data_IF_723856969567
#
_entry.id   IF_723856969567
#
_cell.length_a   1.000
_cell.length_b   1.000
_cell.length_c   1.000
_cell.angle_alpha   90.00
_cell.angle_beta   90.00
_cell.angle_gamma   90.00
#
_symmetry.space_group_name_H-M   'P 1'
#
loop_
_entity.id
_entity.type
_entity.pdbx_description
1 polymer ?
#
# COMPACT_ATOMS: atom_id res chain seq x y z
N UNK A 1 32.64 -46.81 -20.85
CA UNK A 1 31.20 -45.99 -20.42
C UNK A 1 31.63 -45.51 -19.41
N UNK A 2 30.86 -44.23 -19.09
CA UNK A 2 30.55 -44.18 -17.53
C UNK A 2 30.02 -42.78 -17.58
N UNK A 3 30.45 -41.17 -18.17
CA UNK A 3 29.82 -40.57 -17.45
C UNK A 3 29.15 -39.72 -18.40
N UNK A 4 28.98 -39.70 -19.77
CA UNK A 4 28.26 -39.57 -20.38
C UNK A 4 26.32 -39.98 -20.74
N UNK A 5 26.33 -41.58 -19.94
CA UNK A 5 25.07 -41.62 -19.88
C UNK A 5 24.52 -41.24 -18.47
N UNK A 6 25.27 -40.98 -17.50
CA UNK A 6 24.52 -40.39 -16.15
C UNK A 6 24.44 -38.91 -16.45
N UNK A 7 24.86 -38.32 -17.02
CA UNK A 7 24.50 -36.59 -17.75
C UNK A 7 23.25 -36.68 -18.50
N UNK A 8 22.95 -37.67 -19.18
CA UNK A 8 21.54 -37.67 -20.08
C UNK A 8 21.06 -37.96 -19.28
N UNK A 9 21.17 -39.58 -18.25
CA UNK A 9 20.00 -40.19 -16.99
C UNK A 9 19.08 -38.78 -16.25
N UNK A 10 20.04 -37.33 -15.96
CA UNK A 10 19.51 -36.44 -15.26
C UNK A 10 19.68 -35.02 -15.88
N UNK A 11 19.59 -34.84 -17.06
CA UNK A 11 19.30 -33.73 -18.11
C UNK A 11 17.87 -33.56 -18.13
N UNK A 12 17.41 -32.42 -18.06
CA UNK A 12 16.15 -31.54 -17.62
C UNK A 12 14.80 -32.36 -18.58
N UNK A 13 14.24 -32.97 -17.50
CA UNK A 13 13.28 -33.53 -18.30
C UNK A 13 13.29 -35.36 -18.45
N UNK A 14 14.64 -35.51 -18.37
CA UNK A 14 14.72 -37.23 -18.38
C UNK A 14 14.45 -38.01 -16.94
N UNK A 15 14.21 -39.67 -17.11
CA UNK A 15 13.71 -39.81 -15.79
C UNK A 15 14.47 -39.94 -14.58
N UNK A 16 15.62 -40.10 -14.67
CA UNK A 16 16.63 -39.81 -13.58
C UNK A 16 16.28 -38.59 -12.47
N UNK A 17 16.23 -37.47 -13.28
CA UNK A 17 16.04 -35.77 -12.96
C UNK A 17 14.44 -35.88 -12.59
N UNK A 18 13.21 -36.68 -13.28
CA UNK A 18 11.92 -36.63 -12.11
C UNK A 18 12.38 -37.56 -11.18
N UNK A 19 12.74 -38.34 -11.24
CA UNK A 19 12.86 -39.18 -10.09
C UNK A 19 13.37 -38.57 -8.77
N UNK A 20 14.97 -37.89 -9.16
CA UNK A 20 14.94 -36.72 -7.86
C UNK A 20 14.27 -36.25 -7.51
N UNK A 21 13.68 -35.49 -8.20
CA UNK A 21 12.54 -33.89 -8.42
C UNK A 21 11.46 -34.90 -7.26
N UNK A 22 10.49 -36.10 -7.75
CA UNK A 22 10.13 -36.70 -6.49
C UNK A 22 10.29 -37.28 -5.24
N UNK A 23 11.76 -37.77 -5.69
CA UNK A 23 12.59 -37.94 -4.37
C UNK A 23 12.42 -37.13 -3.29
N UNK A 24 12.98 -35.80 -3.56
CA UNK A 24 12.82 -34.49 -2.94
C UNK A 24 11.43 -33.62 -2.55
N UNK A 25 10.71 -34.12 -3.39
CA UNK A 25 9.63 -33.73 -3.13
C UNK A 25 8.53 -34.54 -1.91
N UNK A 26 8.93 -36.08 -1.97
CA UNK A 26 8.46 -36.88 -0.87
C UNK A 26 9.12 -36.81 0.78
N UNK A 27 10.62 -35.97 0.40
CA UNK A 27 11.15 -35.91 1.26
C UNK A 27 10.91 -34.46 2.11
N UNK A 28 10.59 -33.49 1.29
CA UNK A 28 9.92 -32.50 1.69
C UNK A 28 8.29 -32.76 2.39
N UNK A 29 7.80 -33.62 1.66
CA UNK A 29 6.48 -33.88 2.35
C UNK A 29 6.33 -34.18 3.74
N UNK A 30 7.78 -35.30 3.40
CA UNK A 30 7.89 -36.36 5.46
C UNK A 30 8.37 -34.94 6.14
N UNK A 31 9.25 -34.10 5.86
CA UNK A 31 9.38 -33.50 6.42
C UNK A 31 8.35 -32.22 6.75
N UNK A 32 7.47 -32.08 6.30
CA UNK A 32 6.31 -31.26 6.65
C UNK A 32 5.41 -31.86 7.24
N UNK A 33 5.11 -33.25 7.61
CA UNK A 33 4.27 -33.48 8.77
C UNK A 33 5.04 -33.81 10.02
N UNK A 34 6.25 -33.60 10.21
CA UNK A 34 7.16 -33.36 11.51
C UNK A 34 6.69 -31.98 12.33
N UNK A 35 6.07 -31.18 11.12
CA UNK A 35 5.73 -29.41 11.57
C UNK A 35 4.18 -29.17 12.04
N UNK A 36 4.46 -28.49 12.97
CA UNK A 36 2.92 -27.73 13.60
C UNK A 36 2.66 -27.66 12.27
N UNK A 37 0.91 -27.47 11.59
CA UNK A 37 0.30 -27.39 10.54
C UNK A 37 0.38 -25.60 10.61
N UNK A 38 0.86 -24.62 11.44
CA UNK A 38 1.01 -23.40 11.05
C UNK A 38 2.39 -23.10 10.37
N UNK A 39 3.31 -24.10 10.94
CA UNK A 39 5.01 -23.98 10.48
C UNK A 39 4.82 -24.64 9.06
N UNK A 40 4.30 -25.78 9.03
CA UNK A 40 3.91 -26.15 7.31
C UNK A 40 3.26 -25.36 6.74
N UNK A 41 2.40 -24.46 7.03
CA UNK A 41 2.08 -23.60 6.37
C UNK A 41 2.72 -22.32 5.98
N UNK A 42 3.35 -22.00 6.94
CA UNK A 42 4.66 -20.76 6.82
C UNK A 42 5.48 -21.13 6.03
N UNK A 43 6.33 -22.35 6.07
CA UNK A 43 7.41 -22.60 5.09
C UNK A 43 6.61 -22.91 3.59
N UNK A 44 5.33 -23.56 3.41
CA UNK A 44 4.88 -23.54 2.26
C UNK A 44 4.55 -22.16 1.69
N UNK A 45 4.17 -21.71 2.50
CA UNK A 45 3.74 -19.74 2.01
C UNK A 45 5.06 -19.03 1.14
N UNK A 46 6.51 -19.23 2.46
CA UNK A 46 7.54 -18.86 1.77
C UNK A 46 8.38 -19.49 0.80
N UNK A 47 8.18 -20.77 0.45
CA UNK A 47 8.69 -21.14 -0.74
C UNK A 47 8.01 -20.86 -1.93
N UNK A 48 6.76 -21.04 -1.69
CA UNK A 48 5.81 -20.15 -2.87
C UNK A 48 6.45 -18.93 -3.05
N UNK A 49 6.08 -18.22 -1.98
CA UNK A 49 6.76 -16.40 -2.57
C UNK A 49 8.55 -16.73 -2.84
N UNK A 50 9.51 -17.46 -2.34
CA UNK A 50 10.42 -17.65 -2.58
C UNK A 50 10.54 -17.88 -4.74
N UNK A 51 10.16 -19.09 -4.64
CA UNK A 51 10.19 -19.47 -5.50
C UNK A 51 9.45 -18.45 -7.44
N UNK A 52 8.40 -18.04 -6.79
CA UNK A 52 7.53 -17.27 -7.28
C UNK A 52 8.20 -15.62 -7.61
N UNK A 53 8.62 -15.34 -6.78
CA UNK A 53 9.54 -14.41 -7.18
C UNK A 53 10.27 -14.28 -7.61
N UNK A 54 11.34 -15.33 -8.22
CA UNK A 54 12.36 -15.66 -8.85
C UNK A 54 11.43 -15.96 -10.63
N UNK A 55 10.68 -16.29 -10.85
CA UNK A 55 10.18 -16.99 -11.60
C UNK A 55 8.91 -15.61 -12.08
N UNK A 56 8.42 -14.78 -11.23
CA UNK A 56 7.63 -13.47 -11.55
C UNK A 56 8.05 -12.60 -9.96
N UNK A 57 9.16 -11.72 -10.14
CA UNK A 57 9.62 -10.76 -9.09
C UNK A 57 8.29 -10.01 -8.75
N UNK A 58 7.29 -9.61 -9.57
CA UNK A 58 5.85 -8.92 -9.16
C UNK A 58 5.20 -9.97 -7.56
N UNK A 59 5.07 -11.23 -7.59
CA UNK A 59 5.15 -12.29 -6.80
C UNK A 59 5.65 -11.36 -5.12
N UNK A 60 6.95 -11.32 -5.61
CA UNK A 60 7.37 -10.76 -3.95
C UNK A 60 7.06 -9.54 -3.59
N UNK A 61 6.76 -8.40 -4.38
CA UNK A 61 6.54 -7.15 -4.56
C UNK A 61 5.31 -7.25 -4.12
N UNK A 62 4.41 -8.16 -4.32
CA UNK A 62 2.78 -8.23 -3.59
C UNK A 62 3.07 -8.59 -2.04
N UNK A 63 4.08 -9.68 -2.09
CA UNK A 63 4.22 -10.19 -0.94
C UNK A 63 5.08 -9.98 -0.07
N UNK A 64 5.63 -8.50 -0.20
CA UNK A 64 6.31 -7.62 0.50
C UNK A 64 5.57 -6.91 1.02
N UNK A 65 4.36 -5.94 0.34
CA UNK A 65 3.77 -4.91 0.41
C UNK A 65 2.36 -5.64 1.45
N UNK A 66 2.03 -6.80 1.27
CA UNK A 66 1.55 -7.66 2.64
C UNK A 66 2.22 -7.80 3.72
N UNK A 67 3.35 -8.24 3.79
CA UNK A 67 3.99 -8.46 4.85
C UNK A 67 4.46 -7.35 5.55
N UNK A 68 4.47 -5.87 4.97
CA UNK A 68 5.10 -4.87 5.77
C UNK A 68 4.16 -4.76 6.86
N UNK A 69 2.70 -4.62 6.49
CA UNK A 69 1.76 -3.92 7.38
C UNK A 69 1.34 -5.30 8.42
N UNK A 70 1.30 -6.20 7.89
CA UNK A 70 1.23 -7.28 9.02
C UNK A 70 2.41 -7.68 10.12
N UNK A 71 3.38 -7.14 9.82
CA UNK A 71 4.66 -7.21 11.08
C UNK A 71 4.02 -6.84 12.45
N UNK A 72 3.33 -5.43 11.93
CA UNK A 72 2.90 -4.67 13.13
C UNK A 72 1.97 -5.74 14.43
N UNK A 73 0.85 -6.06 13.15
CA UNK A 73 0.26 -7.12 14.28
C UNK A 73 0.54 -8.52 14.54
N UNK A 74 1.99 -9.02 13.98
CA UNK A 74 2.59 -9.95 14.19
C UNK A 74 3.30 -10.02 15.82
N UNK A 75 4.11 -8.67 15.47
CA UNK A 75 4.64 -8.25 16.62
C UNK A 75 3.69 -7.78 18.27
N UNK A 76 2.23 -7.40 17.90
CA UNK A 76 1.60 -7.54 18.77
C UNK A 76 0.77 -8.83 19.61
N UNK A 77 1.17 -10.30 19.18
CA UNK A 77 0.62 -11.18 19.04
C UNK A 77 1.55 -12.28 19.22
N UNK A 78 2.37 -12.46 18.62
CA UNK A 78 3.41 -13.53 18.56
C UNK A 78 4.96 -13.13 18.97
N UNK A 79 5.14 -14.22 20.03
CA UNK A 79 6.65 -13.69 20.73
C UNK A 79 7.70 -13.22 19.53
N UNK A 80 9.16 -13.10 19.83
CA UNK A 80 10.04 -12.60 18.89
C UNK A 80 10.12 -12.23 17.58
N UNK A 81 9.13 -12.46 16.78
CA UNK A 81 8.79 -11.70 15.37
C UNK A 81 10.41 -10.66 14.83
N UNK A 82 10.74 -11.49 13.81
CA UNK A 82 11.77 -10.33 13.32
C UNK A 82 11.40 -9.06 12.61
N UNK A 83 11.98 -7.70 12.84
CA UNK A 83 11.76 -6.56 13.02
C UNK A 83 11.62 -6.61 11.37
N UNK A 84 11.94 -6.92 10.37
CA UNK A 84 12.38 -6.78 8.77
C UNK A 84 11.96 -7.52 7.95
N UNK A 85 10.42 -8.55 8.51
CA UNK A 85 9.99 -9.99 7.82
C UNK A 85 9.75 -9.61 6.14
N UNK A 86 9.88 -8.32 5.89
CA UNK A 86 9.00 -7.68 4.21
C UNK A 86 10.28 -7.47 3.68
N UNK A 87 11.59 -7.50 4.51
CA UNK A 87 12.94 -7.00 3.90
C UNK A 87 13.32 -8.00 3.22
N UNK A 88 13.82 -9.34 3.85
CA UNK A 88 14.11 -10.28 2.52
C UNK A 88 13.72 -10.73 1.65
N UNK A 89 12.32 -9.99 1.37
CA UNK A 89 11.50 -10.83 0.31
C UNK A 89 11.71 -9.45 -0.79
N UNK A 90 11.37 -8.19 -0.36
CA UNK A 90 11.93 -7.05 -1.54
C UNK A 90 13.54 -7.20 -2.16
N UNK A 91 14.34 -7.79 -1.52
CA UNK A 91 15.67 -7.63 -1.53
C UNK A 91 15.60 -9.13 -2.43
N UNK A 92 14.64 -9.91 -2.45
CA UNK A 92 14.61 -11.17 -3.56
C UNK A 92 13.98 -10.71 -4.45
N UNK A 93 12.83 -9.76 -4.47
CA UNK A 93 12.58 -9.73 -5.69
C UNK A 93 13.39 -8.70 -6.68
N UNK A 94 14.07 -7.50 -6.10
CA UNK A 94 14.96 -6.64 -6.39
C UNK A 94 16.15 -7.06 -7.17
N UNK A 95 17.09 -8.29 -6.33
CA UNK A 95 17.85 -9.21 -7.06
C UNK A 95 17.36 -10.01 -7.94
N UNK A 96 16.06 -10.88 -7.51
CA UNK A 96 15.37 -11.54 -9.21
C UNK A 96 15.26 -10.35 -10.16
N UNK A 97 14.78 -9.20 -10.51
CA UNK A 97 14.76 -8.20 -11.70
C UNK A 97 16.30 -8.32 -12.10
N UNK A 98 17.23 -7.62 -11.22
CA UNK A 98 18.59 -7.32 -11.89
C UNK A 98 19.08 -8.40 -12.49
N UNK A 99 18.71 -9.81 -11.81
CA UNK A 99 19.25 -10.88 -12.43
C UNK A 99 19.20 -11.24 -13.61
N UNK A 100 17.40 -11.03 -14.06
CA UNK A 100 16.78 -11.09 -15.26
C UNK A 100 17.36 -10.43 -16.35
N UNK A 101 17.27 -9.39 -15.91
CA UNK A 101 18.58 -8.24 -16.75
C UNK A 101 19.57 -8.63 -17.50
N UNK A 102 20.00 -8.94 -16.39
CA UNK A 102 21.66 -9.39 -16.85
C UNK A 102 21.66 -10.32 -17.50
N UNK A 103 20.85 -11.35 -16.90
CA UNK A 103 20.97 -12.88 -17.77
C UNK A 103 20.51 -12.48 -19.31
N UNK A 104 19.77 -11.49 -19.45
CA UNK A 104 19.51 -11.07 -20.74
C UNK A 104 19.88 -9.56 -21.37
N UNK A 105 21.52 -9.67 -20.67
CA UNK A 105 22.29 -8.86 -20.93
C UNK A 105 21.59 -7.73 -21.60
N UNK A 106 20.62 -6.99 -20.73
CA UNK A 106 19.91 -5.67 -21.04
C UNK A 106 19.23 -5.57 -19.44
N UNK A 107 20.47 -4.46 -18.68
CA UNK A 107 19.89 -3.98 -17.50
C UNK A 107 19.19 -2.50 -18.09
N UNK A 108 17.91 -2.07 -17.65
CA UNK A 108 17.59 -0.75 -18.42
C UNK A 108 17.03 -0.48 -17.20
N UNK A 109 18.01 1.17 -17.06
CA UNK A 109 17.23 1.76 -16.11
C UNK A 109 16.44 3.29 -16.42
N UNK A 110 15.02 2.87 -16.47
CA UNK A 110 14.04 4.05 -17.00
C UNK A 110 14.60 5.05 -16.45
N UNK A 111 13.99 6.44 -16.99
CA UNK A 111 14.20 7.61 -16.61
C UNK A 111 12.86 8.45 -16.27
N UNK A 112 11.50 8.11 -15.62
CA UNK A 112 10.97 8.20 -15.40
C UNK A 112 10.63 9.69 -14.94
N UNK A 113 9.93 10.67 -15.39
CA UNK A 113 9.91 12.36 -14.74
C UNK A 113 10.02 12.33 -13.73
N UNK A 114 9.69 11.95 -12.45
CA UNK A 114 9.67 11.92 -11.30
C UNK A 114 10.91 11.44 -10.87
N UNK A 115 11.65 10.96 -11.28
CA UNK A 115 13.24 10.25 -10.88
C UNK A 115 13.67 11.41 -10.24
N UNK A 116 14.43 12.28 -11.06
CA UNK A 116 14.84 13.45 -10.86
C UNK A 116 14.23 14.08 -9.54
N UNK A 117 13.09 14.79 -9.22
CA UNK A 117 12.75 14.94 -8.17
C UNK A 117 12.86 14.49 -6.89
N UNK A 118 12.61 12.58 -7.01
CA UNK A 118 12.89 11.73 -5.81
C UNK A 118 14.32 11.74 -5.54
N UNK A 119 15.43 11.73 -6.66
CA UNK A 119 16.61 11.92 -6.07
C UNK A 119 17.30 13.15 -5.61
N UNK A 120 16.55 14.43 -5.73
CA UNK A 120 16.87 15.48 -5.43
C UNK A 120 16.25 15.34 -3.91
N UNK A 121 15.60 14.87 -3.41
CA UNK A 121 15.15 15.27 -2.24
C UNK A 121 15.54 13.82 -1.44
N UNK A 122 16.29 12.69 -1.85
CA UNK A 122 16.88 11.90 -1.35
C UNK A 122 18.48 12.65 -1.04
N UNK A 123 19.11 13.01 -2.17
CA UNK A 123 19.93 13.87 -2.28
C UNK A 123 19.75 15.19 -0.76
N UNK A 124 19.22 15.74 -0.70
CA UNK A 124 19.04 16.89 -0.21
C UNK A 124 18.37 15.70 1.59
N UNK A 125 18.05 14.62 1.60
CA UNK A 125 17.93 14.39 3.13
C UNK A 125 19.52 12.97 3.47
N UNK A 126 19.82 12.92 2.43
CA UNK A 126 21.60 13.00 2.90
C UNK A 126 22.07 13.41 3.19
N UNK A 127 22.43 15.01 2.63
CA UNK A 127 23.19 16.03 2.83
C UNK A 127 22.79 16.46 4.88
N UNK A 128 21.69 16.05 4.86
CA UNK A 128 20.41 16.05 6.29
C UNK A 128 21.58 15.56 6.99
N UNK A 129 22.25 14.37 7.11
CA UNK A 129 22.62 13.16 7.96
C UNK A 129 24.27 14.42 8.45
N UNK A 130 24.53 15.17 7.66
CA UNK A 130 25.62 15.64 7.75
C UNK A 130 25.93 16.45 9.59
N UNK A 131 26.50 15.39 10.19
CA UNK A 131 26.83 16.26 11.90
C UNK A 131 25.56 15.54 12.91
N UNK A 132 24.96 14.61 12.23
CA UNK A 132 23.48 13.98 12.93
C UNK A 132 24.18 13.20 14.06
N UNK A 133 23.72 13.43 15.12
CA UNK A 133 24.32 12.71 16.22
C UNK A 133 23.91 11.30 16.46
N UNK A 134 22.42 10.98 16.20
CA UNK A 134 22.18 9.78 15.89
C UNK A 134 22.02 8.39 14.57
N UNK A 135 23.22 8.66 13.41
CA UNK A 135 23.35 8.35 12.68
C UNK A 135 23.07 7.10 12.37
N UNK A 136 23.81 6.07 12.95
CA UNK A 136 23.85 4.47 12.63
C UNK A 136 22.24 3.94 13.02
N UNK A 137 21.34 4.23 14.01
CA UNK A 137 20.05 4.43 14.67
C UNK A 137 19.08 4.77 13.86
N UNK A 138 19.17 6.27 13.85
CA UNK A 138 17.79 6.60 13.24
C UNK A 138 18.48 7.43 11.59
N UNK A 139 19.23 7.83 11.81
CA UNK A 139 19.35 8.09 9.96
C UNK A 139 19.60 7.41 8.88
N UNK A 140 20.96 6.61 9.23
CA UNK A 140 20.86 5.42 7.98
C UNK A 140 19.47 4.67 7.84
N UNK A 141 18.88 3.94 8.65
CA UNK A 141 17.96 3.06 8.55
C UNK A 141 16.94 4.00 7.57
N UNK A 142 16.72 5.21 7.95
CA UNK A 142 15.81 6.37 7.05
C UNK A 142 16.07 6.82 5.85
N UNK A 143 17.58 6.66 5.34
CA UNK A 143 17.82 7.30 4.09
C UNK A 143 17.52 5.53 3.23
N UNK A 144 18.25 4.92 3.89
CA UNK A 144 17.77 3.15 3.14
C UNK A 144 16.49 2.87 2.93
N UNK A 145 15.83 3.72 3.40
CA UNK A 145 13.94 3.59 2.98
C UNK A 145 13.85 4.01 2.11
N UNK A 146 14.38 5.06 1.95
CA UNK A 146 14.32 6.00 0.82
C UNK A 146 15.16 5.89 -0.36
N UNK A 147 16.04 4.98 -0.01
CA UNK A 147 16.81 4.51 -1.71
C UNK A 147 16.20 2.95 -2.05
N UNK A 148 15.08 2.18 -1.24
CA UNK A 148 14.35 1.52 -1.35
C UNK A 148 13.14 2.07 -2.10
N UNK A 149 12.84 3.02 -1.95
CA UNK A 149 11.68 3.41 -2.43
C UNK A 149 12.35 4.15 -3.97
N UNK A 150 13.50 4.55 -3.75
CA UNK A 150 14.40 5.03 -5.38
C UNK A 150 13.96 3.74 -6.14
N UNK A 151 14.73 2.30 -5.36
CA UNK A 151 14.95 1.23 -6.11
C UNK A 151 13.44 0.46 -6.58
N UNK A 152 12.17 0.41 -6.07
CA UNK A 152 11.15 -0.17 -6.24
C UNK A 152 10.64 1.31 -7.24
N UNK A 153 10.32 2.25 -7.00
CA UNK A 153 9.95 3.08 -8.25
C UNK A 153 10.60 2.94 -10.08
N UNK A 154 12.08 2.44 -9.81
CA UNK A 154 13.03 2.39 -10.90
C UNK A 154 12.24 0.50 -11.41
N UNK A 155 12.22 -0.32 -10.47
CA UNK A 155 11.60 -1.49 -10.65
C UNK A 155 10.28 -1.63 -11.00
N UNK A 156 9.32 -1.06 -11.17
CA UNK A 156 7.78 -0.50 -10.96
C UNK A 156 7.76 -0.38 -12.25
N UNK A 157 8.86 1.09 -13.02
CA UNK A 157 8.86 1.75 -14.17
C UNK A 157 9.12 0.80 -14.96
N UNK A 158 10.23 -0.44 -14.82
CA UNK A 158 10.76 -0.82 -15.79
C UNK A 158 9.81 -2.07 -16.49
N UNK A 159 9.47 -2.41 -14.97
CA UNK A 159 8.85 -3.92 -14.78
C UNK A 159 7.57 -4.23 -15.37
N UNK A 160 7.21 -3.21 -14.95
CA UNK A 160 5.28 -2.77 -15.56
C UNK A 160 4.88 -2.59 -16.38
N UNK A 161 4.21 -3.60 -17.51
CA UNK A 161 4.01 -3.28 -18.41
C UNK A 161 2.58 -3.86 -18.69
N UNK A 162 2.10 -3.37 -20.39
CA UNK A 162 0.36 -3.67 -20.10
C UNK A 162 -0.03 -5.32 -19.54
N UNK A 163 1.08 -6.13 -19.36
CA UNK A 163 0.79 -7.53 -19.16
C UNK A 163 0.54 -7.92 -17.61
N UNK A 164 1.36 -7.10 -16.46
CA UNK A 164 1.96 -6.88 -15.30
C UNK A 164 0.90 -6.16 -14.71
N UNK A 165 0.33 -4.77 -15.24
CA UNK A 165 -0.03 -3.80 -14.80
C UNK A 165 -1.25 -3.75 -13.91
N UNK A 166 -2.30 -4.93 -14.56
CA UNK A 166 -3.28 -5.96 -14.04
C UNK A 166 -3.33 -6.70 -12.70
N UNK A 167 -2.19 -7.35 -12.78
CA UNK A 167 -2.26 -8.26 -11.48
C UNK A 167 -1.48 -7.46 -10.63
N UNK A 168 -0.82 -6.50 -10.89
CA UNK A 168 -0.28 -5.29 -9.66
C UNK A 168 -1.37 -4.97 -9.20
N UNK A 169 -2.51 -4.30 -9.96
CA UNK A 169 -3.46 -3.66 -9.25
C UNK A 169 -4.51 -4.97 -8.46
N UNK A 170 -4.73 -6.04 -9.35
CA UNK A 170 -5.50 -6.50 -8.58
C UNK A 170 -4.87 -7.31 -7.59
N UNK A 171 -3.37 -7.34 -7.11
CA UNK A 171 -2.81 -7.34 -5.93
C UNK A 171 -3.19 -6.43 -4.61
N UNK A 172 -2.89 -5.56 -5.49
CA UNK A 172 -3.29 -3.79 -4.28
C UNK A 172 -4.65 -3.93 -4.10
N UNK A 173 -5.65 -4.37 -4.68
CA UNK A 173 -7.01 -4.45 -4.45
C UNK A 173 -7.29 -5.36 -3.04
N UNK A 174 -6.98 -6.95 -3.69
CA UNK A 174 -6.71 -7.87 -2.81
C UNK A 174 -5.93 -7.20 -1.37
N UNK A 175 -4.84 -6.66 -1.27
CA UNK A 175 -4.24 -6.71 0.13
C UNK A 175 -4.79 -5.23 0.89
N UNK A 176 -5.57 -4.71 -0.26
CA UNK A 176 -6.60 -3.19 0.19
C UNK A 176 -7.58 -4.06 1.06
N UNK A 177 -8.26 -5.07 0.48
CA UNK A 177 -9.95 -5.73 0.51
C UNK A 177 -9.63 -6.37 1.96
N UNK A 178 -8.17 -6.73 2.30
CA UNK A 178 -8.03 -8.11 3.22
C UNK A 178 -7.89 -6.62 4.88
N UNK A 179 -6.63 -5.51 4.48
CA UNK A 179 -6.87 -4.57 5.43
C UNK A 179 -8.29 -3.96 5.91
N UNK A 180 -8.86 -3.42 4.58
CA UNK A 180 -10.22 -3.02 5.13
C UNK A 180 -11.34 -3.82 5.49
N UNK A 181 -11.21 -5.27 5.35
CA UNK A 181 -11.85 -6.28 6.47
C UNK A 181 -11.61 -6.58 7.38
N UNK A 182 -10.12 -6.76 7.67
CA UNK A 182 -9.84 -6.78 9.10
C UNK A 182 -9.81 -5.83 9.77
N UNK A 183 -9.83 -4.37 9.70
CA UNK A 183 -10.37 -3.32 10.05
C UNK A 183 -11.71 -2.98 10.20
N UNK A 184 -12.80 -3.54 9.29
CA UNK A 184 -14.17 -3.06 9.48
C UNK A 184 -14.55 -3.99 10.87
N UNK A 185 -13.89 -5.27 10.48
CA UNK A 185 -14.59 -6.69 11.98
C UNK A 185 -13.71 -5.82 12.99
N UNK A 186 -12.64 -5.25 13.44
CA UNK A 186 -12.20 -4.83 14.38
C UNK A 186 -13.27 -3.27 14.93
N UNK A 187 -13.56 -2.57 13.89
CA UNK A 187 -14.39 -1.75 14.18
C UNK A 187 -15.72 -1.83 14.84
N UNK A 188 -16.52 -3.17 14.50
CA UNK A 188 -17.66 -3.17 14.82
C UNK A 188 -18.25 -4.48 15.17
N UNK A 189 -17.41 -5.41 15.04
CA UNK A 189 -18.07 -6.90 15.15
C UNK A 189 -16.92 -7.51 16.34
N UNK A 190 -15.85 -7.01 16.19
CA UNK A 190 -15.02 -7.87 17.68
C UNK A 190 -15.11 -7.36 19.15
N UNK A 191 -15.86 -6.22 19.27
CA UNK A 191 -16.20 -6.22 20.58
C UNK A 191 -15.92 -5.36 21.82
N UNK A 192 -14.38 -5.94 21.54
CA UNK A 192 -13.40 -5.73 22.17
C UNK A 192 -11.92 -4.56 21.31
N UNK A 193 -11.34 -4.11 22.33
CA UNK A 193 -10.14 -2.96 21.33
C UNK A 193 -9.34 -1.93 22.66
N UNK A 194 -8.36 -1.36 22.50
CA UNK A 194 -7.76 -0.46 23.03
C UNK A 194 -8.74 0.41 23.59
N UNK A 195 -8.65 0.93 24.44
CA UNK A 195 -9.56 2.04 25.37
C UNK A 195 -9.17 3.53 24.28
N UNK A 196 -8.00 3.88 23.86
CA UNK A 196 -7.61 5.15 22.92
C UNK A 196 -8.39 5.26 21.91
N UNK A 197 -8.49 3.89 21.21
CA UNK A 197 -9.70 3.45 20.18
C UNK A 197 -11.06 3.54 19.91
N UNK A 198 -11.36 3.60 21.47
CA UNK A 198 -12.75 3.75 21.34
C UNK A 198 -13.60 5.24 21.12
N UNK A 199 -14.86 4.45 19.78
CA UNK A 199 -15.59 5.45 19.53
C UNK A 199 -16.70 5.64 20.56
N UNK A 200 -17.59 4.40 20.73
CA UNK A 200 -18.51 3.94 21.40
C UNK A 200 -18.41 2.51 22.57
N UNK A 201 -17.66 3.16 23.57
CA UNK A 201 -17.27 1.64 24.47
C UNK A 201 -17.77 1.07 24.46
N UNK A 202 -17.98 -0.48 24.12
CA UNK A 202 -18.07 -1.69 24.11
C UNK A 202 -18.74 -2.21 22.80
N UNK A 203 -18.65 -1.19 21.71
CA UNK A 203 -19.69 -1.45 20.73
C UNK A 203 -18.61 -1.10 19.37
N UNK A 204 -18.01 0.72 19.24
CA UNK A 204 -17.27 0.42 18.26
C UNK A 204 -15.74 1.31 18.74
N UNK A 205 -15.15 0.90 17.83
CA UNK A 205 -13.77 1.11 17.90
C UNK A 205 -13.14 1.87 16.75
N UNK A 206 -12.24 2.75 16.73
CA UNK A 206 -11.39 2.87 15.15
C UNK A 206 -11.13 1.76 14.57
N UNK A 207 -11.37 1.51 13.47
CA UNK A 207 -10.67 0.37 12.31
C UNK A 207 -8.81 1.26 12.49
N UNK A 208 -8.17 -0.23 12.43
CA UNK A 208 -7.01 -0.57 12.17
C UNK A 208 -5.65 -1.65 11.42
N UNK A 209 -6.64 -2.18 10.71
CA UNK A 209 -6.44 -3.17 10.18
C UNK A 209 -5.18 -4.32 10.79
N UNK A 210 -4.07 -4.46 10.22
CA UNK A 210 -2.93 -5.52 10.77
C UNK A 210 -1.67 -3.97 11.14
N UNK A 211 -2.38 -2.97 10.62
CA UNK A 211 -1.15 -1.75 11.31
C UNK A 211 -0.77 -1.38 12.59
N UNK A 212 -1.99 -2.29 12.98
CA UNK A 212 -2.33 -1.45 14.84
C UNK A 212 -2.05 -0.34 14.99
N UNK A 213 -2.55 0.47 14.03
CA UNK A 213 -2.61 1.98 14.32
C UNK A 213 -3.55 2.72 13.00
N UNK A 214 -4.55 3.49 14.00
CA UNK A 214 -5.61 3.82 12.67
C UNK A 214 -5.45 4.79 11.84
N UNK A 215 -4.22 5.74 11.68
CA UNK A 215 -3.67 6.74 10.79
C UNK A 215 -3.12 6.04 9.71
N UNK A 216 -2.01 4.83 10.04
CA UNK A 216 -1.24 4.42 8.90
C UNK A 216 -2.19 3.81 8.11
N UNK A 217 -2.72 2.80 8.63
CA UNK A 217 -4.30 1.76 7.86
C UNK A 217 -4.88 2.60 6.83
N UNK A 218 -5.68 4.27 7.20
CA UNK A 218 -6.40 4.88 6.91
C UNK A 218 -5.60 5.61 5.68
N UNK A 219 -3.88 6.21 5.99
CA UNK A 219 -3.82 6.30 4.91
C UNK A 219 -3.00 5.64 3.61
N UNK A 220 -2.77 4.27 3.89
CA UNK A 220 -2.75 3.45 2.84
C UNK A 220 -3.83 3.19 2.38
N UNK A 221 -5.21 2.91 2.77
CA UNK A 221 -6.61 2.23 2.24
C UNK A 221 -6.97 3.52 1.58
N UNK A 222 -6.74 5.01 1.72
CA UNK A 222 -6.67 6.12 1.11
C UNK A 222 -6.11 6.25 0.18
N UNK A 223 -5.17 5.52 -0.64
CA UNK A 223 -3.63 5.72 -1.21
C UNK A 223 -4.53 4.40 -2.00
N UNK A 224 -4.97 3.02 -1.84
CA UNK A 224 -5.64 1.61 -2.75
C UNK A 224 -6.90 2.32 -3.42
N UNK A 225 -7.70 2.78 -2.38
CA UNK A 225 -9.64 3.03 -2.52
C UNK A 225 -9.27 3.82 -4.21
N UNK A 226 -8.57 4.79 -4.33
CA UNK A 226 -8.84 5.55 -5.36
C UNK A 226 -8.79 4.45 -6.90
N UNK A 227 -7.78 3.67 -6.75
CA UNK A 227 -7.48 2.95 -7.94
C UNK A 227 -8.69 1.95 -7.98
N UNK A 228 -8.96 1.09 -7.44
CA UNK A 228 -10.69 0.81 -7.26
C UNK A 228 -12.03 1.94 -7.56
N UNK A 229 -11.44 3.15 -6.89
CA UNK A 229 -12.78 4.01 -7.75
C UNK A 229 -12.25 4.12 -9.24
N UNK A 230 -11.82 4.59 -9.27
CA UNK A 230 -10.53 4.45 -10.92
C UNK A 230 -11.94 3.94 -12.03
N UNK A 231 -11.37 2.52 -11.89
CA UNK A 231 -12.12 1.15 -12.43
C UNK A 231 -13.47 1.20 -12.40
N UNK A 232 -14.05 1.54 -11.13
CA UNK A 232 -15.68 1.13 -11.33
C UNK A 232 -16.10 2.68 -11.94
N UNK A 233 -15.31 3.74 -11.92
CA UNK A 233 -15.90 4.78 -12.57
C UNK A 233 -15.50 4.92 -14.11
N UNK A 234 -14.43 3.96 -14.51
CA UNK A 234 -14.46 3.50 -16.12
C UNK A 234 -15.09 2.62 -16.66
N UNK A 235 -15.95 2.00 -15.87
CA UNK A 235 -17.28 0.85 -16.07
C UNK A 235 -17.95 1.17 -16.40
N UNK A 236 -18.67 2.57 -15.81
CA UNK A 236 -19.89 3.36 -15.09
C UNK A 236 -19.78 3.77 -16.58
N UNK A 237 -18.46 4.51 -16.61
CA UNK A 237 -18.23 5.96 -18.48
C UNK A 237 -18.83 4.90 -19.50
N UNK A 238 -18.00 3.45 -19.75
CA UNK A 238 -18.40 2.72 -20.38
C UNK A 238 -19.89 2.08 -20.61
N UNK A 239 -20.28 1.60 -19.87
CA UNK A 239 -21.39 1.25 -19.98
C UNK A 239 -22.49 2.66 -20.23
N UNK A 240 -22.28 3.69 -19.43
CA UNK A 240 -23.38 4.18 -19.99
C UNK A 240 -22.89 5.12 -21.87
N UNK A 241 -21.80 5.61 -21.74
CA UNK A 241 -21.32 5.74 -23.64
C UNK A 241 -21.74 5.44 -24.31
N UNK A 242 -21.03 3.47 -24.48
CA UNK A 242 -20.37 2.61 -24.88
C UNK A 242 -22.03 1.41 -26.05
N UNK A 243 -22.39 1.25 -24.61
CA UNK A 243 -23.88 0.94 -24.74
C UNK A 243 -25.18 1.36 -25.38
N UNK A 244 -24.61 2.92 -26.31
CA UNK A 244 -25.39 3.40 -27.03
C UNK A 244 -24.83 3.14 -28.35
N UNK A 245 -23.81 2.48 -28.91
CA UNK A 245 -22.58 2.26 -30.16
C UNK A 245 -23.36 1.07 -30.81
N UNK A 246 -24.48 0.49 -30.27
CA UNK A 246 -24.57 -1.33 -30.71
C UNK A 246 -24.33 -2.57 -30.29
N UNK A 247 -25.39 -3.13 -29.58
CA UNK A 247 -25.91 -4.11 -29.35
C UNK A 247 -25.35 -5.00 -30.66
N UNK A 248 -24.28 -5.47 -31.37
CA UNK A 248 -23.88 -6.25 -32.30
C UNK A 248 -22.77 -7.07 -32.36
N UNK A 249 -22.70 -8.13 -31.36
CA UNK A 249 -22.24 -9.20 -31.72
C UNK A 249 -21.80 -9.64 -30.73
N UNK A 250 -22.52 -11.15 -30.27
CA UNK A 250 -21.84 -12.51 -30.31
C UNK A 250 -21.83 -12.90 -28.60
N UNK A 251 -22.00 -13.79 -27.91
CA UNK A 251 -22.04 -14.97 -27.21
C UNK A 251 -20.50 -15.10 -26.29
N UNK A 252 -20.72 -14.62 -24.77
CA UNK A 252 -19.86 -15.10 -23.68
C UNK A 252 -18.20 -14.14 -23.46
N UNK A 253 -18.67 -13.11 -22.62
CA UNK A 253 -17.41 -12.65 -22.62
C UNK A 253 -16.10 -13.17 -22.48
N UNK A 254 -15.04 -13.13 -23.17
CA UNK A 254 -13.55 -13.45 -23.61
C UNK A 254 -13.01 -12.82 -22.15
N UNK A 255 -12.61 -13.25 -21.33
CA UNK A 255 -11.99 -12.42 -19.79
C UNK A 255 -10.77 -11.94 -20.53
N UNK A 256 -11.05 -10.40 -21.19
CA UNK A 256 -9.92 -9.23 -21.46
C UNK A 256 -10.00 -7.80 -20.85
N UNK A 257 -9.00 -8.17 -20.33
CA UNK A 257 -8.82 -6.39 -19.24
C UNK A 257 -8.98 -5.36 -20.53
N UNK A 258 -9.47 -4.97 -21.26
CA UNK A 258 -9.25 -4.71 -22.65
C UNK A 258 -10.93 -4.24 -22.25
N UNK A 259 -12.39 -4.70 -21.86
CA UNK A 259 -13.16 -4.61 -21.54
C UNK A 259 -13.18 -3.92 -20.22
N UNK A 260 -13.56 -2.36 -19.86
CA UNK A 260 -13.21 -2.20 -18.32
C UNK A 260 -14.78 -2.17 -17.39
N UNK A 261 -15.92 -3.27 -18.28
CA UNK A 261 -16.88 -3.54 -17.21
C UNK A 261 -16.58 -4.80 -16.40
N UNK A 262 -15.86 -5.54 -16.54
CA UNK A 262 -15.72 -6.75 -15.43
C UNK A 262 -14.89 -6.20 -14.44
N UNK A 263 -13.70 -5.61 -14.87
CA UNK A 263 -12.04 -5.13 -13.78
C UNK A 263 -13.53 -4.22 -12.68
N UNK A 264 -13.82 -3.18 -13.39
CA UNK A 264 -14.79 -2.66 -12.68
C UNK A 264 -16.40 -2.99 -11.67
N UNK A 265 -16.85 -3.67 -12.37
CA UNK A 265 -17.65 -4.77 -11.45
C UNK A 265 -16.80 -5.93 -10.51
N UNK A 266 -15.80 -6.14 -10.86
CA UNK A 266 -14.73 -6.81 -9.62
C UNK A 266 -14.14 -5.77 -8.71
N UNK A 267 -14.00 -4.67 -8.99
CA UNK A 267 -13.21 -3.30 -8.35
C UNK A 267 -14.25 -2.51 -7.21
N UNK A 268 -15.88 -3.02 -7.38
CA UNK A 268 -16.94 -2.41 -6.51
C UNK A 268 -17.15 -2.79 -5.19
N UNK A 269 -16.29 -4.26 -4.64
CA UNK A 269 -16.56 -4.94 -3.05
C UNK A 269 -14.89 -4.31 -2.97
N UNK A 270 -13.76 -4.01 -3.34
CA UNK A 270 -12.81 -3.63 -2.80
C UNK A 270 -13.07 -1.91 -2.69
N UNK A 271 -13.59 -1.79 -3.59
CA UNK A 271 -13.87 -0.02 -3.18
C UNK A 271 -15.36 0.37 -1.83
N UNK A 272 -16.19 -0.59 -1.97
CA UNK A 272 -16.72 -0.18 -0.99
C UNK A 272 -16.25 -0.86 0.77
N UNK A 273 -15.15 -2.06 0.68
CA UNK A 273 -14.60 -2.13 2.04
C UNK A 273 -13.72 -1.22 1.81
N UNK A 274 -12.46 -0.80 1.34
CA UNK A 274 -11.55 0.53 1.85
C UNK A 274 -12.24 1.52 1.79
N UNK A 275 -13.09 2.02 1.11
CA UNK A 275 -14.35 3.19 1.72
C UNK A 275 -15.05 3.19 3.00
N UNK A 276 -15.00 2.20 3.52
CA UNK A 276 -15.71 2.00 4.70
C UNK A 276 -14.74 1.71 5.94
N UNK A 277 -13.67 0.69 5.51
CA UNK A 277 -12.95 0.94 6.51
C UNK A 277 -11.94 2.54 6.30
N UNK A 278 -12.11 2.90 5.96
CA UNK A 278 -11.14 4.28 6.00
C UNK A 278 -12.08 5.31 6.67
N UNK A 279 -13.30 5.33 6.39
CA UNK A 279 -14.34 6.10 7.32
C UNK A 279 -14.51 5.48 8.67
N UNK A 280 -14.24 4.64 8.92
CA UNK A 280 -14.08 3.56 10.33
C UNK A 280 -12.95 3.99 10.99
N UNK A 281 -12.35 3.87 10.06
CA UNK A 281 -10.53 4.36 10.99
C UNK A 281 -10.97 5.89 11.46
N UNK A 282 -11.83 6.59 10.92
CA UNK A 282 -11.86 7.88 12.05
C UNK A 282 -10.66 8.84 11.90
N UNK A 283 -10.08 8.93 10.90
CA UNK A 283 -8.79 8.92 10.63
C UNK A 283 -9.01 10.43 9.75
N UNK A 284 -9.47 11.79 10.41
CA UNK A 284 -9.17 12.96 10.01
C UNK A 284 -8.30 13.42 8.80
N UNK A 285 -6.68 13.24 9.20
CA UNK A 285 -6.11 13.42 7.87
C UNK A 285 -6.16 12.52 6.65
N UNK A 286 -6.77 11.52 6.87
CA UNK A 286 -6.95 10.28 5.61
C UNK A 286 -7.50 10.60 4.88
N UNK A 287 -8.68 11.25 5.68
CA UNK A 287 -10.35 11.32 4.78
C UNK A 287 -10.25 12.81 4.18
N UNK A 288 -9.38 13.89 4.31
CA UNK A 288 -8.46 15.16 3.88
C UNK A 288 -8.26 14.67 2.49
N UNK A 289 -7.19 13.63 2.80
CA UNK A 289 -5.96 12.89 1.99
C UNK A 289 -6.53 12.35 0.73
N UNK A 290 -7.69 11.41 0.73
CA UNK A 290 -8.75 10.53 0.31
C UNK A 290 -9.62 11.64 -0.22
N UNK A 291 -10.22 12.39 0.04
CA UNK A 291 -11.03 13.89 -0.48
C UNK A 291 -10.28 14.36 -1.14
N UNK A 292 -9.04 15.36 -1.15
CA UNK A 292 -8.15 15.92 -2.06
C UNK A 292 -7.96 14.59 -3.50
N UNK A 293 -7.47 13.95 -3.24
CA UNK A 293 -7.32 12.55 -4.44
C UNK A 293 -8.67 12.65 -4.77
N UNK A 294 -9.97 12.08 -4.92
CA UNK A 294 -10.81 12.31 -5.61
C UNK A 294 -10.99 13.67 -5.73
N UNK A 295 -11.29 14.85 -5.35
CA UNK A 295 -11.26 15.95 -5.98
C UNK A 295 -10.17 16.40 -7.26
N UNK A 296 -9.05 15.54 -7.21
CA UNK A 296 -8.10 15.62 -8.59
C UNK A 296 -8.61 14.68 -9.51
N UNK A 297 -8.82 13.27 -8.95
CA UNK A 297 -9.34 12.57 -9.90
C UNK A 297 -10.75 13.48 -10.82
N UNK A 298 -11.69 13.82 -10.17
CA UNK A 298 -13.00 14.39 -10.67
C UNK A 298 -12.23 15.56 -11.49
N UNK A 299 -11.49 16.42 -11.15
CA UNK A 299 -10.76 17.44 -11.98
C UNK A 299 -10.41 17.00 -13.29
N UNK A 300 -9.53 15.60 -13.06
CA UNK A 300 -9.20 14.90 -14.67
C UNK A 300 -10.07 14.49 -15.25
N UNK A 301 -11.33 14.35 -15.26
CA UNK A 301 -12.11 13.18 -15.47
C UNK A 301 -12.46 13.64 -17.09
N UNK A 302 -12.57 14.94 -17.21
CA UNK A 302 -13.15 15.72 -18.35
C UNK A 302 -12.17 15.63 -19.34
N UNK A 303 -12.37 15.83 -20.32
CA UNK A 303 -11.67 16.01 -21.47
C UNK A 303 -10.87 17.44 -21.61
N UNK A 304 -12.10 18.43 -20.89
CA UNK A 304 -11.96 19.78 -21.22
C UNK A 304 -11.42 20.06 -19.35
N UNK A 305 -10.64 20.57 -18.98
CA UNK A 305 -9.73 21.40 -17.41
C UNK A 305 -10.96 22.23 -17.01
N UNK A 306 -11.74 22.72 -17.45
CA UNK A 306 -12.79 24.08 -17.17
C UNK A 306 -13.99 23.18 -16.62
N UNK A 307 -14.77 22.09 -17.40
CA UNK A 307 -15.43 21.34 -16.87
C UNK A 307 -15.12 20.30 -15.61
N UNK A 308 -13.86 20.14 -15.57
CA UNK A 308 -13.18 19.57 -14.27
C UNK A 308 -13.47 20.25 -13.34
N UNK A 309 -13.18 21.75 -13.39
CA UNK A 309 -13.34 22.66 -12.51
C UNK A 309 -14.72 22.93 -12.06
N UNK A 310 -15.24 23.12 -13.05
CA UNK A 310 -16.96 23.37 -12.50
C UNK A 310 -17.22 22.10 -11.92
N UNK A 311 -17.38 21.10 -12.35
CA UNK A 311 -17.57 19.76 -11.33
C UNK A 311 -16.72 19.81 -9.79
N UNK A 312 -15.71 20.01 -10.00
CA UNK A 312 -14.82 20.08 -8.77
C UNK A 312 -15.57 21.56 -7.68
N UNK A 313 -15.55 22.11 -8.04
CA UNK A 313 -16.55 23.37 -7.67
C UNK A 313 -18.25 23.19 -7.50
N UNK A 314 -18.95 22.50 -8.34
CA UNK A 314 -20.29 22.30 -8.15
C UNK A 314 -20.09 21.19 -6.69
N UNK A 315 -19.61 20.29 -7.05
CA UNK A 315 -19.23 19.20 -5.47
C UNK A 315 -18.94 20.16 -4.24
N UNK A 316 -17.71 21.01 -3.94
CA UNK A 316 -17.48 21.80 -2.64
C UNK A 316 -18.86 22.79 -2.55
N UNK A 317 -19.00 23.40 -3.45
CA UNK A 317 -20.48 23.98 -3.44
C UNK A 317 -21.66 23.09 -2.20
N UNK A 318 -21.94 21.92 -2.94
CA UNK A 318 -22.83 21.08 -2.83
C UNK A 318 -22.48 20.66 -1.08
N UNK A 319 -20.95 20.30 -1.13
CA UNK A 319 -20.78 19.67 0.48
C UNK A 319 -21.16 20.98 1.62
N UNK A 320 -20.52 22.30 0.81
CA UNK A 320 -20.55 22.95 1.76
C UNK A 320 -21.78 23.69 2.09
N UNK A 321 -22.54 23.82 1.23
CA UNK A 321 -24.35 23.88 1.50
C UNK A 321 -25.05 22.71 2.24
N UNK A 322 -24.54 21.45 2.07
CA UNK A 322 -25.48 20.76 2.88
C UNK A 322 -24.65 20.77 4.59
N UNK A 323 -23.27 20.97 4.45
CA UNK A 323 -22.79 21.73 6.10
C UNK A 323 -23.54 22.84 6.71
N UNK A 324 -23.60 23.94 5.82
CA UNK A 324 -24.23 25.32 6.11
C UNK A 324 -25.53 24.81 6.58
N UNK A 325 -26.20 24.06 6.28
CA UNK A 325 -27.53 23.48 6.11
C UNK A 325 -27.66 23.28 7.88
N UNK A 326 -26.55 22.21 8.45
CA UNK A 326 -26.80 21.33 9.32
C UNK A 326 -27.36 19.70 8.82
N UNK A 327 -27.82 19.49 7.43
CA UNK A 327 -27.87 18.15 7.36
C UNK A 327 -26.86 17.32 7.09
N UNK A 328 -25.41 17.82 7.61
CA UNK A 328 -24.55 16.07 8.10
C UNK A 328 -24.94 15.58 9.35
N UNK A 329 -24.57 14.32 9.59
CA UNK A 329 -24.45 13.95 10.86
C UNK A 329 -23.29 14.75 12.37
N UNK A 330 -24.44 15.12 13.24
CA UNK A 330 -23.44 15.56 14.53
C UNK A 330 -21.61 14.97 14.73
N UNK A 331 -21.71 13.64 14.50
CA UNK A 331 -20.43 13.35 14.87
C UNK A 331 -18.91 13.33 13.25
N UNK A 332 -19.88 13.19 12.36
CA UNK A 332 -19.04 13.98 11.34
C UNK A 332 -18.80 15.12 11.35
N UNK A 333 -19.85 15.86 11.18
CA UNK A 333 -19.58 17.41 11.18
C UNK A 333 -18.83 18.03 12.42
N UNK A 334 -18.81 17.07 13.64
CA UNK A 334 -18.10 17.96 14.57
C UNK A 334 -16.49 17.77 14.54
N UNK A 335 -16.60 16.20 13.30
CA UNK A 335 -14.65 15.96 13.02
C UNK A 335 -14.49 16.63 11.63
N UNK A 336 -15.09 17.10 10.96
CA UNK A 336 -14.88 18.30 9.93
C UNK A 336 -14.29 19.40 10.49
N UNK A 337 -14.90 19.97 11.53
CA UNK A 337 -14.74 21.42 12.29
C UNK A 337 -13.67 21.25 13.17
N UNK A 338 -12.83 20.25 13.36
CA UNK A 338 -11.56 20.01 14.18
C UNK A 338 -10.29 20.29 12.99
N UNK A 339 -10.89 20.32 11.79
CA UNK A 339 -9.59 20.00 10.87
C UNK A 339 -8.45 20.97 10.67
N UNK A 340 -8.99 22.46 10.85
CA UNK A 340 -8.37 23.96 11.15
C UNK A 340 -7.00 23.78 11.78
N UNK A 341 -7.14 23.21 13.44
CA UNK A 341 -6.65 23.62 14.65
C UNK A 341 -5.53 22.49 13.95
N UNK A 342 -5.29 21.42 13.50
CA UNK A 342 -4.02 20.94 12.81
C UNK A 342 -3.55 21.42 12.21
N UNK A 343 -3.90 22.65 11.09
CA UNK A 343 -3.37 23.17 10.06
C UNK A 343 -2.70 24.39 10.75
N UNK A 344 -2.84 25.25 12.12
CA UNK A 344 -1.97 26.41 12.42
C UNK A 344 -0.60 25.96 13.23
N UNK A 345 0.07 26.28 12.65
CA UNK A 345 1.95 26.08 13.51
C UNK A 345 1.64 27.49 14.90
N UNK A 346 1.72 26.91 15.76
CA UNK A 346 1.57 27.55 17.06
C UNK A 346 2.80 27.21 17.97
N UNK A 347 3.06 28.18 18.67
CA UNK A 347 4.14 28.15 19.52
C UNK A 347 3.45 27.35 20.42
N UNK A 348 4.15 25.88 21.02
CA UNK A 348 3.78 24.95 21.84
C UNK A 348 4.77 25.02 23.47
N UNK A 349 6.07 25.51 23.01
CA UNK A 349 6.62 25.45 24.26
C UNK A 349 5.83 26.17 25.53
N UNK A 350 6.16 25.07 26.79
CA UNK A 350 5.75 25.71 27.87
C UNK A 350 3.86 25.10 28.24
N UNK A 351 3.65 24.68 27.23
CA UNK A 351 2.24 24.27 26.84
C UNK A 351 1.68 22.90 27.65
N UNK A 352 0.78 22.98 29.29
CA UNK A 352 0.15 22.21 29.73
C UNK A 352 -0.19 20.76 29.36
N UNK A 353 0.44 19.66 29.37
CA UNK A 353 -0.31 18.61 28.12
C UNK A 353 -0.92 17.53 29.15
N UNK A 354 -2.18 17.45 28.59
CA UNK A 354 -2.83 16.42 29.08
C UNK A 354 -3.48 15.54 27.85
N UNK A 355 -3.92 14.33 28.25
CA UNK A 355 -4.65 13.33 27.02
C UNK A 355 -5.68 13.68 26.09
N UNK A 356 -6.20 14.67 25.99
CA UNK A 356 -7.30 15.63 25.26
C UNK A 356 -6.24 16.62 24.06
N UNK A 357 -4.80 17.31 24.60
CA UNK A 357 -3.75 17.82 23.82
C UNK A 357 -3.02 17.18 23.54
N UNK A 358 -2.44 16.42 23.89
CA UNK A 358 -1.09 15.30 23.65
C UNK A 358 -0.54 15.53 22.34
N UNK A 359 -1.61 14.53 21.96
CA UNK A 359 -1.51 14.33 20.45
C UNK A 359 -0.83 15.13 19.22
N UNK A 360 -1.59 16.74 19.88
CA UNK A 360 -1.40 17.82 19.02
C UNK A 360 -0.45 18.82 19.40
N UNK A 361 -0.11 18.57 20.44
CA UNK A 361 1.20 19.26 20.68
C UNK A 361 2.22 18.58 20.45
N UNK A 362 2.77 17.35 20.56
CA UNK A 362 3.46 16.16 20.38
C UNK A 362 3.57 16.76 18.89
N UNK A 363 2.69 16.64 17.85
CA UNK A 363 2.88 16.82 16.59
C UNK A 363 3.09 18.36 16.07
N UNK A 364 2.69 19.20 16.97
CA UNK A 364 3.65 20.70 16.78
C UNK A 364 4.42 21.16 17.13
N UNK A 365 5.55 19.77 18.05
CA UNK A 365 6.75 20.08 18.72
C UNK A 365 7.60 19.86 17.76
N UNK A 366 7.20 18.59 16.73
CA UNK A 366 8.11 17.84 15.78
C UNK A 366 7.91 19.06 14.67
N UNK A 367 7.14 19.90 14.35
CA UNK A 367 7.46 21.00 13.06
C UNK A 367 8.01 21.82 13.64
N UNK A 368 7.87 22.32 14.70
CA UNK A 368 8.56 23.77 15.25
C UNK A 368 9.94 23.23 15.76
N UNK A 369 10.32 21.88 16.49
CA UNK A 369 11.94 21.34 15.79
C UNK A 369 12.27 21.95 14.45
N UNK A 370 11.35 20.70 13.48
CA UNK A 370 11.86 21.05 11.92
C UNK A 370 12.02 22.38 11.83
N UNK A 371 11.37 23.20 12.17
CA UNK A 371 11.60 24.72 11.53
C UNK A 371 12.42 24.92 12.42
N UNK A 372 12.99 25.03 13.67
CA UNK A 372 14.11 25.88 14.00
C UNK A 372 15.45 25.19 13.71
N UNK A 373 15.59 23.36 13.28
CA UNK A 373 16.47 23.15 12.70
C UNK A 373 17.06 23.24 11.21
N UNK A 374 15.87 24.23 10.72
CA UNK A 374 16.24 24.87 9.30
C UNK A 374 16.54 26.29 9.49
N UNK A 375 16.02 26.69 10.45
CA UNK A 375 16.55 28.28 10.50
C UNK A 375 17.94 28.12 11.19
N UNK A 376 18.47 27.48 11.89
CA UNK A 376 19.73 27.34 12.72
C UNK A 376 21.11 27.11 11.23
N UNK A 377 20.51 26.21 11.15
CA UNK A 377 21.26 25.22 9.86
C UNK A 377 20.43 24.66 8.59
N UNK A 378 20.17 25.74 7.96
CA UNK A 378 19.25 26.31 6.23
C UNK A 378 19.86 25.02 5.05
N UNK A 379 20.84 24.28 5.21
CA UNK A 379 21.33 23.48 4.22
C UNK A 379 21.09 22.12 4.91
N UNK A 380 21.77 22.10 5.94
CA UNK A 380 21.72 20.52 6.50
C UNK A 380 20.23 20.12 7.36
N UNK A 381 20.05 21.67 8.02
CA UNK A 381 19.08 20.81 9.28
C UNK A 381 19.62 20.55 10.76
N UNK A 382 20.63 20.34 10.35
CA UNK A 382 21.50 19.81 11.58
C UNK A 382 22.90 20.54 11.88
#
# INVERSE_FOLDING_TARGET
>A
MGIGRLGRAFSWGAPGFRLGVAGLAALSGLALVRLSLLNAGLLVFFAFVGVGTLIEPLVGLLAALFLGPLWAYLRANVPSVPAQIAQPVLALTLAAWLARGAARRRIHLPAPPLLFPLLLFVGVAWLSLWGATELPVYGLPELVKWLQIVALFLFVADWMGERRLPWMVAGLLVIGSVQAAVGLWQFGLRGTGPDHFAIVPGRFYRAYGTFEQPNPYAGFLGLVAPLALGLLAEAVRAGLFEAGRGLRSGLAPRFSWRNPLLPGFLSLLPALLMVGGLVASWSRGAWLGFGAGMLAMLFALPRRRWMGAGLVLALLLLVGGLAGMGALPAPIAGRLADIPTYLRLQDVRGVGINDANYAVIERLAHWQAALAMWQDHFWTGV
#
